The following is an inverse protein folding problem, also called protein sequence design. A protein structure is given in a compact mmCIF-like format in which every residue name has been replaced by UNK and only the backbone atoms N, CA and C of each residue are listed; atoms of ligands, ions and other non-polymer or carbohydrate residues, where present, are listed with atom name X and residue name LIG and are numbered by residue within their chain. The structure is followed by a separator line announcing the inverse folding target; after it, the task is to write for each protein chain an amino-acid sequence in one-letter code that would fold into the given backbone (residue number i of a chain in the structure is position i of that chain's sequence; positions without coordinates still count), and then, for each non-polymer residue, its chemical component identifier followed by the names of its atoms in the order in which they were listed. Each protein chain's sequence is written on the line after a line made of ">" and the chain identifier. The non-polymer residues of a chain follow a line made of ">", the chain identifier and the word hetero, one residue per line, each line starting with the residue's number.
data_IF_125563705251
#
_entry.id   IF_125563705251
#
_cell.length_a   1.000
_cell.length_b   1.000
_cell.length_c   1.000
_cell.angle_alpha   90.00
_cell.angle_beta   90.00
_cell.angle_gamma   90.00
#
_symmetry.space_group_name_H-M   'P 1'
#
loop_
_entity.id
_entity.type
_entity.pdbx_description
1 polymer ?
#
# COMPACT_ATOMS: atom_id res chain seq x y z
N UNK A 1 -3.42 -49.02 38.12
CA UNK A 1 -2.56 -47.82 37.05
C UNK A 1 -2.35 -48.35 35.37
N UNK A 2 -3.48 -47.56 35.44
CA UNK A 2 -4.12 -47.82 33.91
C UNK A 2 -5.04 -46.92 33.73
N UNK A 3 -5.10 -45.45 33.73
CA UNK A 3 -6.19 -44.86 33.57
C UNK A 3 -5.61 -43.24 33.59
N UNK A 4 -3.72 -42.81 33.80
CA UNK A 4 -3.56 -41.23 33.69
C UNK A 4 -3.02 -41.25 32.58
N UNK A 5 -2.82 -42.66 31.59
CA UNK A 5 -2.09 -42.19 30.41
C UNK A 5 -2.81 -41.58 28.44
N UNK A 6 -4.32 -41.75 29.09
CA UNK A 6 -4.65 -41.81 27.85
C UNK A 6 -5.26 -39.80 28.08
N UNK A 7 -5.17 -39.34 28.72
CA UNK A 7 -5.77 -37.54 28.50
C UNK A 7 -4.56 -37.20 28.68
N UNK A 8 -3.15 -37.59 28.47
CA UNK A 8 -2.28 -36.22 28.14
C UNK A 8 -2.21 -36.05 26.23
N UNK A 9 -2.69 -37.25 25.57
CA UNK A 9 -2.78 -37.45 24.19
C UNK A 9 -4.01 -35.97 23.98
N UNK A 10 -4.79 -36.26 24.26
CA UNK A 10 -6.48 -35.03 23.99
C UNK A 10 -6.00 -33.55 24.25
N UNK A 11 -5.30 -33.71 25.14
CA UNK A 11 -4.44 -31.94 25.20
C UNK A 11 -3.63 -31.49 24.32
N UNK A 12 -3.21 -32.88 23.57
CA UNK A 12 -2.38 -32.07 22.73
C UNK A 12 -2.24 -32.31 21.50
N UNK A 13 -3.84 -32.59 21.05
CA UNK A 13 -4.50 -32.69 19.71
C UNK A 13 -5.43 -31.76 19.75
N UNK A 14 -5.34 -31.13 20.38
CA UNK A 14 -6.51 -29.99 20.23
C UNK A 14 -5.86 -28.42 20.24
N UNK A 15 -4.41 -28.24 20.29
CA UNK A 15 -4.17 -27.38 20.00
C UNK A 15 -3.59 -27.15 18.06
N UNK A 16 -3.90 -28.06 17.23
CA UNK A 16 -3.72 -28.07 16.21
C UNK A 16 -4.61 -27.12 15.28
N UNK A 17 -6.00 -26.26 15.67
CA UNK A 17 -6.29 -25.73 14.57
C UNK A 17 -6.76 -24.40 15.42
N UNK A 18 -5.88 -23.30 14.46
CA UNK A 18 -6.13 -21.80 14.35
C UNK A 18 -5.08 -21.33 13.77
N UNK A 19 -4.14 -21.81 12.82
CA UNK A 19 -2.98 -20.79 11.86
C UNK A 19 -4.31 -20.46 11.17
N UNK A 20 -4.34 -18.76 11.40
CA UNK A 20 -5.02 -17.94 9.93
C UNK A 20 -3.79 -17.65 9.91
N UNK A 21 -3.69 -18.21 8.10
CA UNK A 21 -2.84 -17.68 7.16
C UNK A 21 -2.86 -16.10 7.11
N UNK A 22 -1.78 -15.54 7.63
CA UNK A 22 -2.00 -14.10 7.18
C UNK A 22 -2.12 -13.75 5.44
N UNK A 23 -3.24 -13.58 5.08
CA UNK A 23 -3.44 -12.93 3.39
C UNK A 23 -3.26 -11.57 3.73
N UNK A 24 -2.28 -11.08 2.60
CA UNK A 24 -2.77 -9.55 2.39
C UNK A 24 -3.53 -9.32 1.41
N UNK A 25 -4.52 -8.83 1.43
CA UNK A 25 -5.62 -8.82 1.07
C UNK A 25 -5.79 -7.56 0.35
N UNK A 26 -5.93 -7.52 -1.21
CA UNK A 26 -5.93 -6.27 -1.99
C UNK A 26 -6.94 -5.47 -1.49
N UNK A 27 -7.06 -3.86 -1.42
CA UNK A 27 -8.81 -3.23 -0.92
C UNK A 27 -8.84 -2.92 -2.12
N UNK A 28 -7.85 -1.85 -2.72
CA UNK A 28 -7.95 -0.95 -3.86
C UNK A 28 -6.94 -0.87 -5.05
N UNK A 29 -7.37 -0.85 -6.32
CA UNK A 29 -6.20 -0.96 -7.54
C UNK A 29 -7.29 -0.02 -8.68
N UNK A 30 -6.16 0.82 -8.92
CA UNK A 30 -6.08 1.19 -10.20
C UNK A 30 -5.47 0.93 -11.49
N UNK A 31 -5.67 0.57 -12.89
CA UNK A 31 -4.45 0.77 -13.75
C UNK A 31 -4.09 2.11 -14.41
N UNK A 32 -2.24 2.33 -14.71
CA UNK A 32 -2.26 3.89 -15.29
C UNK A 32 -3.00 4.19 -16.16
N UNK A 33 -4.00 4.97 -15.95
CA UNK A 33 -4.94 5.94 -17.29
C UNK A 33 -4.54 6.58 -18.19
N UNK A 34 -2.75 6.64 -18.31
CA UNK A 34 -2.00 7.57 -19.29
C UNK A 34 -1.38 6.84 -20.32
N UNK A 35 -1.46 6.43 -21.48
CA UNK A 35 -0.32 5.34 -22.14
C UNK A 35 0.66 6.34 -22.82
N UNK A 36 1.00 7.36 -21.88
CA UNK A 36 2.04 8.31 -21.96
C UNK A 36 2.44 9.44 -21.46
N UNK A 37 3.78 9.85 -21.50
CA UNK A 37 4.73 10.76 -20.46
C UNK A 37 3.89 11.78 -20.48
N UNK A 38 2.99 12.10 -21.34
CA UNK A 38 2.03 13.85 -21.52
C UNK A 38 1.34 13.97 -20.69
N UNK A 39 0.48 12.92 -20.35
CA UNK A 39 -0.42 12.68 -18.79
C UNK A 39 -0.14 12.48 -17.39
N UNK A 40 0.82 13.01 -17.19
CA UNK A 40 1.36 12.68 -15.63
C UNK A 40 0.09 12.98 -14.92
N UNK A 41 0.04 11.93 -13.90
CA UNK A 41 0.07 11.36 -12.38
C UNK A 41 0.17 12.29 -11.21
N UNK A 42 1.64 12.17 -10.59
CA UNK A 42 2.33 12.49 -10.40
C UNK A 42 3.62 13.90 -10.62
N UNK A 43 3.93 15.03 -9.80
CA UNK A 43 4.81 15.75 -9.75
C UNK A 43 5.63 15.66 -8.69
N UNK A 44 7.20 14.93 -8.85
CA UNK A 44 7.70 15.07 -7.99
C UNK A 44 8.96 16.73 -8.32
N UNK A 45 8.89 17.26 -7.53
CA UNK A 45 9.57 18.70 -7.44
C UNK A 45 10.43 18.73 -6.44
N UNK A 46 11.94 18.39 -6.78
CA UNK A 46 13.13 18.90 -5.93
C UNK A 46 13.66 19.77 -5.41
N UNK A 47 13.12 21.14 -5.96
CA UNK A 47 13.37 22.39 -6.00
C UNK A 47 12.71 22.85 -5.29
N UNK A 48 11.60 22.26 -5.22
CA UNK A 48 10.25 23.13 -4.36
C UNK A 48 10.11 22.01 -3.24
N UNK A 49 10.65 21.34 -2.94
CA UNK A 49 10.57 20.21 -2.45
C UNK A 49 8.73 19.58 -1.75
N UNK A 50 8.41 19.51 -3.18
CA UNK A 50 6.94 19.03 -3.14
C UNK A 50 6.42 17.80 -3.93
N UNK A 51 5.68 16.90 -3.09
CA UNK A 51 4.32 16.10 -4.47
C UNK A 51 3.38 16.37 -4.46
N UNK A 52 2.99 16.46 -6.03
CA UNK A 52 1.99 16.77 -5.93
C UNK A 52 1.40 15.13 -6.70
N UNK A 53 0.13 15.13 -6.81
CA UNK A 53 -0.82 14.05 -7.67
C UNK A 53 -2.44 13.99 -7.53
N UNK A 54 -3.19 13.35 -8.45
CA UNK A 54 -4.28 14.03 -8.80
C UNK A 54 -4.58 13.62 -10.31
N UNK A 55 -5.37 13.23 -10.93
CA UNK A 55 -6.67 12.65 -11.48
C UNK A 55 -7.24 13.30 -12.22
N UNK A 56 -7.96 14.70 -12.23
CA UNK A 56 -9.14 15.23 -12.82
C UNK A 56 -10.35 14.47 -13.25
N UNK A 57 -11.18 15.04 -12.43
CA UNK A 57 -12.91 14.50 -13.31
C UNK A 57 -13.16 15.38 -14.71
N UNK A 58 -12.03 16.15 -15.25
CA UNK A 58 -12.11 16.09 -16.77
C UNK A 58 -11.52 15.18 -17.78
N UNK A 59 -10.83 14.01 -16.79
CA UNK A 59 -9.83 13.07 -17.25
C UNK A 59 -10.81 11.82 -17.81
N UNK A 60 -10.79 10.77 -18.64
CA UNK A 60 -10.75 9.74 -18.29
C UNK A 60 -9.83 8.85 -18.40
N UNK A 61 -10.08 7.30 -18.60
CA UNK A 61 -9.41 5.75 -18.56
C UNK A 61 -9.11 5.58 -17.25
N UNK A 62 -9.03 6.34 -16.11
CA UNK A 62 -9.02 5.34 -14.79
C UNK A 62 -9.88 4.81 -14.41
N UNK A 63 -10.15 3.36 -14.42
CA UNK A 63 -10.44 2.72 -13.90
C UNK A 63 -10.32 2.19 -12.53
N UNK A 64 -11.13 2.19 -11.40
CA UNK A 64 -10.28 2.07 -10.37
C UNK A 64 -11.66 0.63 -9.87
N UNK A 65 -11.00 -0.28 -8.88
CA UNK A 65 -11.57 -1.94 -8.71
C UNK A 65 -11.39 -1.55 -7.47
N UNK A 66 -12.54 -1.65 -6.32
CA UNK A 66 -12.35 -2.13 -4.76
C UNK A 66 -12.42 -3.20 -4.46
N UNK A 67 -12.34 -4.06 -3.98
CA UNK A 67 -12.19 -5.58 -3.89
C UNK A 67 -13.24 -5.51 -2.43
N UNK A 68 -13.98 -4.94 -2.15
CA UNK A 68 -15.37 -5.27 -1.50
C UNK A 68 -15.90 -6.32 -1.69
N UNK A 69 -16.94 -6.84 -0.67
CA UNK A 69 -17.72 -8.27 -0.87
C UNK A 69 -19.34 -7.84 -1.42
N UNK A 70 -19.65 -7.61 -2.55
CA UNK A 70 -18.87 -7.77 -3.76
C UNK A 70 -17.86 -6.72 -4.02
N UNK A 71 -17.42 -7.07 -5.03
CA UNK A 71 -15.94 -5.89 -5.56
C UNK A 71 -17.04 -5.61 -6.49
N UNK A 72 -16.35 -3.67 -6.31
CA UNK A 72 -17.25 -2.58 -7.02
C UNK A 72 -15.73 -2.31 -8.10
N UNK A 73 -16.81 -2.06 -9.42
CA UNK A 73 -16.01 -1.05 -10.99
C UNK A 73 -16.00 -0.13 -11.03
N UNK A 74 -15.87 1.12 -11.05
CA UNK A 74 -15.95 2.64 -11.50
C UNK A 74 -14.91 2.60 -12.38
N UNK A 75 -15.40 3.20 -13.54
CA UNK A 75 -14.72 3.37 -14.92
C UNK A 75 -15.04 5.06 -14.94
N UNK A 76 -13.84 5.71 -15.36
CA UNK A 76 -13.46 7.18 -15.28
C UNK A 76 -13.68 7.67 -13.80
N UNK A 77 -13.36 6.72 -13.28
CA UNK A 77 -12.67 7.59 -11.42
C UNK A 77 -11.99 8.34 -11.64
N UNK A 78 -12.18 9.74 -10.61
CA UNK A 78 -10.90 10.53 -10.29
C UNK A 78 -10.52 10.36 -9.19
N UNK A 79 -8.98 11.36 -9.11
CA UNK A 79 -8.47 10.97 -7.61
C UNK A 79 -7.81 12.43 -7.35
N UNK A 80 -8.30 12.89 -6.00
CA UNK A 80 -7.55 14.13 -5.47
C UNK A 80 -6.33 13.31 -4.67
N UNK A 81 -5.24 14.18 -4.44
CA UNK A 81 -4.09 14.08 -3.84
C UNK A 81 -3.96 15.24 -2.67
N UNK A 82 -3.52 15.68 -1.79
CA UNK A 82 -2.88 16.71 -1.08
C UNK A 82 -1.70 16.97 -1.15
N UNK A 83 -1.20 17.90 -1.33
CA UNK A 83 -0.06 18.61 -1.72
C UNK A 83 1.12 17.88 -0.42
N UNK A 84 2.15 16.76 -0.89
CA UNK A 84 3.21 16.70 0.21
C UNK A 84 4.23 17.05 0.37
N UNK A 85 5.02 17.88 1.32
CA UNK A 85 6.30 18.01 1.26
C UNK A 85 7.29 16.69 1.32
N UNK A 86 8.18 17.27 0.52
CA UNK A 86 9.58 16.21 0.65
C UNK A 86 10.47 16.92 1.50
N UNK A 87 11.28 15.98 2.86
CA UNK A 87 11.62 16.76 3.66
C UNK A 87 13.34 16.75 3.12
N UNK A 88 13.91 17.07 3.90
CA UNK A 88 15.57 16.68 3.72
C UNK A 88 16.23 15.49 4.22
N UNK A 89 15.40 14.38 5.14
CA UNK A 89 15.57 13.20 5.30
C UNK A 89 16.02 12.20 3.92
N UNK A 90 17.15 11.90 3.78
CA UNK A 90 17.06 10.74 2.97
C UNK A 90 17.80 9.41 3.65
N UNK A 91 16.94 8.28 3.32
CA UNK A 91 17.58 7.07 3.67
C UNK A 91 17.79 6.17 2.14
N UNK A 92 18.95 5.59 2.06
CA UNK A 92 20.00 4.96 0.87
C UNK A 92 18.90 4.30 0.16
N UNK A 93 18.12 3.66 0.88
CA UNK A 93 17.43 2.36 0.35
C UNK A 93 15.65 2.90 0.39
N UNK A 94 15.07 3.85 0.67
CA UNK A 94 13.74 4.07 0.20
C UNK A 94 13.81 5.73 -0.42
N UNK A 95 14.60 6.64 -0.16
CA UNK A 95 14.41 7.77 -0.77
C UNK A 95 14.65 9.04 0.05
N UNK A 96 13.80 9.77 -0.40
CA UNK A 96 13.47 10.72 0.26
C UNK A 96 12.33 11.06 0.99
N UNK A 97 12.23 11.29 2.19
CA UNK A 97 10.73 11.50 3.25
C UNK A 97 9.87 12.44 3.04
N UNK A 98 8.62 11.66 3.04
CA UNK A 98 7.61 12.62 3.03
C UNK A 98 6.85 13.03 3.89
N UNK A 99 5.93 14.28 3.88
CA UNK A 99 4.82 14.32 5.44
C UNK A 99 3.76 13.69 4.74
N UNK A 100 2.86 13.38 5.88
CA UNK A 100 1.35 12.73 5.84
C UNK A 100 0.67 13.55 4.42
N UNK A 101 -0.24 12.94 4.23
CA UNK A 101 -0.98 13.33 3.08
C UNK A 101 -2.60 12.31 3.69
N UNK A 102 -2.98 12.54 2.25
CA UNK A 102 -4.74 11.95 2.14
C UNK A 102 -4.89 11.74 0.47
N UNK A 103 -5.04 11.11 0.09
CA UNK A 103 -5.74 10.64 -1.45
C UNK A 103 -6.91 9.81 -1.19
N UNK A 104 -7.92 10.50 -2.44
CA UNK A 104 -9.08 10.36 -2.17
C UNK A 104 -9.58 10.01 -3.83
N UNK A 105 -10.21 8.71 -3.83
CA UNK A 105 -11.33 8.68 -5.02
C UNK A 105 -12.36 8.67 -5.06
N UNK A 106 -12.61 9.03 -6.20
CA UNK A 106 -14.37 9.23 -6.48
C UNK A 106 -14.69 9.02 -7.85
N UNK A 107 -16.17 8.81 -8.12
CA UNK A 107 -16.88 8.40 -8.92
C UNK A 107 -17.16 9.34 -10.14
N UNK A 108 -16.95 8.74 -11.53
CA UNK A 108 -17.36 9.58 -12.76
C UNK A 108 -18.48 10.82 -12.44
N UNK A 109 -17.93 11.83 -12.54
CA UNK A 109 -18.84 13.34 -12.37
C UNK A 109 -19.45 13.13 -10.57
N UNK A 110 -19.17 12.61 -9.79
CA UNK A 110 -19.23 12.82 -8.04
C UNK A 110 -18.23 14.18 -8.04
N UNK A 111 -19.31 15.10 -7.15
CA UNK A 111 -18.76 16.39 -6.63
C UNK A 111 -17.18 15.86 -5.25
N UNK A 112 -16.25 16.45 -5.60
CA UNK A 112 -15.25 16.47 -4.90
C UNK A 112 -15.58 16.66 -3.50
N UNK A 113 -16.76 17.34 -2.74
CA UNK A 113 -16.85 17.73 -1.62
C UNK A 113 -17.59 16.41 -0.68
N UNK A 114 -18.41 15.40 -1.65
CA UNK A 114 -19.01 14.36 -0.93
C UNK A 114 -18.06 13.47 -0.40
N UNK A 115 -18.66 11.82 0.51
CA UNK A 115 -17.84 11.28 0.85
C UNK A 115 -17.10 10.54 -0.43
N UNK A 116 -15.81 10.42 -0.35
CA UNK A 116 -14.94 9.11 -1.32
C UNK A 116 -15.22 8.09 -1.51
N UNK A 117 -14.97 7.65 -2.69
CA UNK A 117 -15.00 5.81 -2.76
C UNK A 117 -14.11 5.06 -1.84
N UNK A 118 -13.33 5.77 -1.57
CA UNK A 118 -11.81 5.21 -1.17
C UNK A 118 -11.07 6.46 -1.04
N UNK A 119 -10.82 6.77 0.58
CA UNK A 119 -9.99 7.78 1.22
C UNK A 119 -8.82 6.97 2.01
N UNK A 120 -7.78 7.37 1.23
CA UNK A 120 -6.39 6.79 1.96
C UNK A 120 -5.74 7.73 2.88
N UNK A 121 -5.83 7.68 4.10
CA UNK A 121 -4.78 8.80 4.98
C UNK A 121 -3.30 8.24 5.58
N UNK A 122 -2.28 8.70 5.15
CA UNK A 122 -0.96 8.29 5.61
C UNK A 122 -0.19 9.31 6.40
N UNK A 123 0.68 8.68 7.36
CA UNK A 123 1.39 9.67 8.54
C UNK A 123 2.59 10.37 7.66
N UNK A 124 3.44 9.31 7.27
CA UNK A 124 4.61 10.04 6.43
C UNK A 124 4.54 9.01 5.16
N UNK A 125 5.85 9.47 4.19
CA UNK A 125 6.05 8.03 3.01
C UNK A 125 7.50 8.52 2.31
N UNK A 126 7.70 8.09 1.33
CA UNK A 126 9.17 8.20 1.02
C UNK A 126 8.94 7.56 -0.64
N UNK A 127 9.84 8.77 -1.49
CA UNK A 127 9.96 9.21 -2.26
C UNK A 127 11.35 9.17 -3.75
N UNK A 128 11.44 7.72 -4.21
CA UNK A 128 12.57 7.59 -4.81
C UNK A 128 12.76 8.42 -5.70
N UNK A 129 14.05 9.09 -6.12
CA UNK A 129 14.65 10.08 -7.50
C UNK A 129 15.37 9.20 -8.49
N UNK A 130 15.27 8.10 -8.56
CA UNK A 130 16.35 7.04 -9.16
C UNK A 130 16.19 5.76 -8.45
N UNK A 131 15.75 4.68 -8.97
CA UNK A 131 15.49 3.23 -9.10
C UNK A 131 17.15 2.80 -9.01
N UNK A 132 17.52 2.28 -8.20
CA UNK A 132 18.39 1.00 -8.03
C UNK A 132 17.93 -0.08 -7.85
N UNK A 133 17.87 -1.05 -8.74
CA UNK A 133 17.28 -2.16 -8.69
C UNK A 133 15.67 -2.69 -8.23
N UNK A 134 14.51 -1.58 -8.72
CA UNK A 134 13.19 -2.09 -8.85
C UNK A 134 12.40 -0.47 -8.35
N UNK A 135 13.01 0.65 -7.80
CA UNK A 135 12.84 1.28 -6.67
C UNK A 135 12.14 2.89 -7.41
N UNK A 136 11.19 2.93 -8.59
CA UNK A 136 10.69 3.91 -8.94
C UNK A 136 9.01 4.06 -8.16
N UNK A 137 9.30 4.09 -6.81
CA UNK A 137 7.53 3.75 -5.93
C UNK A 137 7.85 5.04 -5.25
N UNK A 138 6.39 5.58 -4.90
CA UNK A 138 5.98 6.07 -3.56
C UNK A 138 5.55 5.04 -2.48
N UNK A 139 5.76 4.86 -1.01
CA UNK A 139 5.31 4.24 -0.50
C UNK A 139 5.13 4.57 0.89
N UNK A 140 3.59 4.51 1.92
CA UNK A 140 3.75 5.51 2.73
C UNK A 140 3.20 4.05 4.05
N UNK A 141 3.44 4.94 5.48
CA UNK A 141 3.62 4.56 6.45
C UNK A 141 2.98 4.96 7.77
N UNK A 142 1.94 4.56 7.82
CA UNK A 142 0.93 4.91 9.04
C UNK A 142 -0.60 5.11 8.37
N UNK A 143 -0.75 3.72 7.52
CA UNK A 143 -1.58 4.06 6.43
C UNK A 143 -2.97 3.80 7.00
N UNK A 144 -4.31 4.37 7.27
CA UNK A 144 -5.94 4.17 7.24
C UNK A 144 -6.56 4.40 5.68
N UNK A 145 -7.29 3.63 5.45
CA UNK A 145 -8.17 3.47 4.46
C UNK A 145 -9.36 3.70 4.76
N UNK A 146 -10.56 4.26 4.17
CA UNK A 146 -11.31 4.28 4.25
C UNK A 146 -12.58 4.97 3.50
N UNK A 147 -13.65 4.74 3.27
CA UNK A 147 -14.65 5.51 2.03
C UNK A 147 -15.74 4.28 1.70
N UNK A 148 -16.63 5.08 1.31
CA UNK A 148 -18.12 4.40 1.14
C UNK A 148 -18.19 3.30 0.91
N UNK A 149 -17.07 2.63 -0.10
CA UNK A 149 -17.19 1.42 -0.64
C UNK A 149 -16.01 0.52 0.24
N UNK A 150 -15.53 0.66 1.53
CA UNK A 150 -14.99 0.52 2.72
C UNK A 150 -15.69 0.37 3.86
N UNK A 151 -15.92 -0.93 3.54
CA UNK A 151 -16.78 -1.54 4.81
C UNK A 151 -16.45 -1.29 6.25
N UNK A 152 -14.71 -1.63 6.08
CA UNK A 152 -14.38 -1.86 7.74
C UNK A 152 -13.02 -1.02 7.64
N UNK A 153 -12.85 -0.14 9.27
CA UNK A 153 -11.37 0.48 8.83
C UNK A 153 -10.16 -0.45 9.30
N UNK A 154 -9.88 -0.21 8.26
CA UNK A 154 -8.33 -0.81 8.39
C UNK A 154 -7.25 -0.08 8.58
N UNK A 155 -6.34 -0.35 9.79
CA UNK A 155 -5.30 -0.08 10.43
C UNK A 155 -3.76 -0.46 10.00
N UNK A 156 -2.77 0.16 10.20
CA UNK A 156 -1.62 -0.39 9.81
C UNK A 156 -1.52 -1.58 8.44
N UNK A 157 -1.75 0.00 7.75
CA UNK A 157 -2.25 -0.64 5.92
C UNK A 157 -0.77 -0.18 5.26
N UNK A 158 -0.21 -0.48 3.95
CA UNK A 158 1.09 -0.79 3.30
C UNK A 158 -0.10 -0.39 1.81
N UNK A 159 0.39 0.93 1.09
CA UNK A 159 -0.11 1.41 -0.20
C UNK A 159 1.38 1.41 -0.79
N UNK A 160 1.74 1.51 -1.89
CA UNK A 160 2.28 1.91 -2.95
C UNK A 160 1.78 2.37 -4.38
N UNK A 161 2.43 3.42 -5.08
CA UNK A 161 2.21 3.64 -6.70
C UNK A 161 4.16 3.27 -6.96
N UNK A 162 3.48 2.39 -8.17
CA UNK A 162 4.41 2.19 -8.93
C UNK A 162 4.36 3.35 -10.15
N UNK A 163 5.78 4.38 -10.27
CA UNK A 163 5.72 5.04 -11.22
C UNK A 163 5.96 4.27 -12.50
N UNK A 164 6.15 5.30 -13.79
CA UNK A 164 6.09 4.70 -15.22
C UNK A 164 5.90 6.23 -15.96
N UNK A 165 6.63 6.20 -16.76
CA UNK A 165 6.53 7.05 -18.14
C UNK A 165 7.19 8.67 -17.65
N UNK A 166 8.22 8.31 -17.25
CA UNK A 166 9.01 9.21 -15.90
C UNK A 166 9.13 10.98 -17.44
N UNK A 167 9.03 11.58 -16.68
CA UNK A 167 10.03 13.02 -17.81
C UNK A 167 10.40 13.98 -16.66
N UNK A 168 11.71 14.59 -16.98
CA UNK A 168 12.57 15.03 -16.11
C UNK A 168 11.80 16.46 -16.17
N UNK A 169 11.50 16.89 -14.78
CA UNK A 169 10.86 18.57 -14.70
C UNK A 169 12.37 19.71 -15.11
N UNK A 170 11.38 20.76 -16.06
CA UNK A 170 12.27 21.33 -16.78
C UNK A 170 13.56 20.92 -17.06
N UNK A 171 13.56 19.70 -17.65
CA UNK A 171 14.90 19.00 -18.66
C UNK A 171 15.71 18.57 -17.67
N UNK A 172 15.67 18.84 -15.88
CA UNK A 172 16.79 17.92 -15.07
C UNK A 172 16.15 17.13 -14.12
N UNK A 173 17.04 15.90 -14.50
CA UNK A 173 16.28 14.67 -13.15
C UNK A 173 16.94 14.95 -11.59
N UNK A 174 17.55 16.38 -11.44
CA UNK A 174 18.05 17.12 -10.49
C UNK A 174 17.03 17.63 -9.76
N UNK A 175 16.05 18.38 -10.64
CA UNK A 175 15.04 18.84 -10.30
C UNK A 175 13.62 18.44 -9.80
N UNK A 176 13.41 17.19 -10.02
CA UNK A 176 12.75 15.91 -9.70
C UNK A 176 11.64 15.74 -11.14
N UNK A 177 10.72 15.30 -11.47
CA UNK A 177 10.35 14.37 -12.46
C UNK A 177 8.24 14.33 -12.14
N UNK A 178 8.18 13.88 -13.46
CA UNK A 178 6.70 13.88 -13.32
C UNK A 178 6.31 12.35 -13.75
N UNK A 179 5.41 11.64 -13.32
CA UNK A 179 5.49 10.23 -13.98
C UNK A 179 4.33 9.90 -13.78
N UNK A 180 3.83 9.00 -15.00
CA UNK A 180 2.44 8.13 -14.24
C UNK A 180 2.44 7.20 -13.65
N UNK A 181 0.92 6.31 -12.89
CA UNK A 181 1.08 5.53 -11.94
C UNK A 181 0.12 4.66 -12.45
N UNK A 182 0.60 3.50 -11.67
CA UNK A 182 -0.44 2.36 -11.33
C UNK A 182 -0.22 2.03 -9.70
N UNK A 183 -1.35 2.13 -9.00
CA UNK A 183 -1.66 2.01 -7.89
C UNK A 183 -2.27 0.58 -7.33
N UNK A 184 -1.95 0.22 -5.96
CA UNK A 184 -1.87 -1.18 -5.14
C UNK A 184 -1.99 -0.52 -3.76
N UNK A 185 -3.17 -1.13 -3.44
CA UNK A 185 -3.13 -1.12 -1.80
C UNK A 185 -3.45 -2.35 -1.08
N UNK A 186 -2.78 -2.75 0.28
CA UNK A 186 -2.62 -3.75 0.31
C UNK A 186 -3.37 -4.12 1.96
N UNK A 187 -4.04 -4.89 2.80
CA UNK A 187 -4.12 -4.54 3.66
C UNK A 187 -3.11 -6.03 4.11
N UNK A 188 -2.59 -5.61 5.51
CA UNK A 188 -1.67 -6.86 6.19
C UNK A 188 -2.45 -7.34 7.31
N UNK A 189 -2.62 -8.13 8.13
CA UNK A 189 -3.23 -8.87 9.02
C UNK A 189 -2.54 -8.86 10.57
N UNK A 190 -2.94 -8.12 11.52
CA UNK A 190 -2.71 -7.71 12.28
C UNK A 190 -1.61 -8.64 13.55
N UNK A 191 -0.46 -7.85 14.35
CA UNK A 191 0.57 -8.55 14.88
C UNK A 191 0.47 -9.91 15.64
N UNK A 192 -1.04 -10.32 15.41
CA UNK A 192 -0.53 -11.48 16.44
C UNK A 192 -0.35 -12.84 15.43
N UNK A 193 -0.25 -12.54 14.10
CA UNK A 193 0.09 -13.62 12.77
C UNK A 193 1.28 -13.57 12.65
N UNK A 194 2.14 -12.60 13.03
CA UNK A 194 4.07 -12.16 12.64
C UNK A 194 4.21 -13.05 13.74
N UNK A 195 4.00 -12.89 15.22
CA UNK A 195 4.01 -13.51 16.51
C UNK A 195 3.94 -15.28 16.11
N UNK A 196 2.73 -15.59 16.10
CA UNK A 196 2.92 -17.16 15.26
C UNK A 196 3.46 -17.56 13.74
N UNK A 197 3.92 -17.15 13.49
CA UNK A 197 4.89 -17.61 12.47
C UNK A 197 6.04 -17.19 13.42
N UNK A 198 6.41 -16.58 14.06
CA UNK A 198 7.81 -16.84 15.15
C UNK A 198 7.91 -18.06 15.43
N UNK A 199 6.72 -18.00 16.16
CA UNK A 199 6.89 -19.36 16.84
C UNK A 199 6.86 -20.82 16.21
N UNK A 200 6.41 -20.94 15.33
CA UNK A 200 6.19 -21.90 13.99
C UNK A 200 7.49 -22.24 13.66
N UNK A 201 8.98 -21.31 13.18
CA UNK A 201 9.73 -21.58 12.77
C UNK A 201 10.83 -22.00 13.89
N UNK A 202 10.63 -21.50 15.20
CA UNK A 202 11.34 -22.39 16.15
C UNK A 202 11.43 -23.82 16.53
N UNK A 203 9.84 -24.12 16.29
CA UNK A 203 9.73 -25.53 16.41
C UNK A 203 10.02 -26.08 14.88
N UNK A 204 10.23 -25.68 14.21
CA UNK A 204 10.96 -26.89 12.78
C UNK A 204 12.71 -26.95 12.41
N UNK A 205 12.98 -26.43 14.25
CA UNK A 205 14.72 -26.99 14.01
C UNK A 205 14.74 -28.30 14.43
N UNK A 206 15.38 -28.91 13.70
CA UNK A 206 15.75 -30.21 13.45
C UNK A 206 16.21 -30.55 15.06
N UNK A 207 15.51 -31.49 16.21
CA UNK A 207 16.72 -31.52 17.10
C UNK A 207 18.01 -32.45 16.76
N UNK A 208 19.34 -32.12 16.32
CA UNK A 208 20.21 -32.15 15.87
C UNK A 208 20.72 -33.40 17.32
N UNK A 209 20.62 -34.88 16.98
CA UNK A 209 20.98 -35.69 17.67
C UNK A 209 22.19 -36.02 17.82
N UNK A 210 22.60 -35.44 19.07
CA UNK A 210 24.15 -35.59 19.46
C UNK A 210 24.62 -37.29 19.66
N UNK A 211 24.59 -37.60 18.22
CA UNK A 211 25.64 -39.25 18.66
C UNK A 211 27.06 -38.77 19.35
N UNK A 212 27.23 -39.54 20.28
CA UNK A 212 28.73 -39.82 20.58
C UNK A 212 29.45 -40.46 19.83
#
# INVERSE_FOLDING_TARGET
>A
MKNKMITICAVIGLMMCLASSAVATTIATFADPSDDGDNPLFTVNMANKLLTGGWGDDKTGLTLVVYSSPASTFENAFFTATDVNITDTVDPWRGYKTEGGTIKFFADGADPNVEPLVQIDFDSGWVSLFGYGASNKFSADGVTISGSEIDISLTEEEFAFSFANHRPLSGSWSNGYTATAAFTSSALPEPATILLLGISSCFVLPRRKRGK
#
